data_IF_028843699275
#
_entry.id   IF_028843699275
#
_cell.length_a   1.000
_cell.length_b   1.000
_cell.length_c   1.000
_cell.angle_alpha   90.00
_cell.angle_beta   90.00
_cell.angle_gamma   90.00
#
_symmetry.space_group_name_H-M   'P 1'
#
loop_
_entity.id
_entity.type
_entity.pdbx_description
1 polymer ?
#
# COMPACT_ATOMS: atom_id res chain seq x y z
N UNK A 1 -73.55 -6.45 26.26
CA UNK A 1 -72.76 -5.26 25.18
C UNK A 1 -71.29 -5.31 25.28
N UNK A 2 -70.49 -6.05 24.30
CA UNK A 2 -69.03 -6.02 24.23
C UNK A 2 -68.25 -4.50 24.39
N UNK A 3 -67.51 -4.27 24.97
CA UNK A 3 -66.78 -3.23 24.75
C UNK A 3 -65.76 -2.98 23.25
N UNK A 4 -65.90 -1.98 22.76
CA UNK A 4 -65.15 -1.60 21.51
C UNK A 4 -63.61 -1.91 22.12
N UNK A 5 -62.67 -2.63 21.30
CA UNK A 5 -60.93 -2.69 21.32
C UNK A 5 -60.59 -1.71 20.52
N UNK A 6 -59.52 -1.02 21.11
CA UNK A 6 -59.21 0.19 20.90
C UNK A 6 -57.90 -0.12 19.44
N UNK A 7 -57.92 0.94 18.34
CA UNK A 7 -57.19 0.85 17.16
C UNK A 7 -55.88 0.58 17.98
N UNK A 8 -54.63 0.00 16.28
CA UNK A 8 -53.71 -0.25 16.75
C UNK A 8 -53.02 1.31 16.76
N UNK A 9 -52.31 1.31 17.06
CA UNK A 9 -51.34 2.16 17.13
C UNK A 9 -50.20 2.28 15.99
N UNK A 10 -49.12 3.45 15.58
CA UNK A 10 -48.67 3.41 14.06
C UNK A 10 -47.42 2.64 14.46
N UNK A 11 -47.20 1.40 13.54
CA UNK A 11 -46.21 0.88 13.00
C UNK A 11 -44.66 2.08 12.93
N UNK A 12 -43.92 1.98 14.20
CA UNK A 12 -43.04 2.60 13.91
C UNK A 12 -42.47 1.79 12.27
N UNK A 13 -41.35 2.49 11.04
CA UNK A 13 -41.04 1.70 10.45
C UNK A 13 -39.85 1.46 10.83
N UNK A 14 -39.10 -0.06 10.80
CA UNK A 14 -37.81 -0.43 10.81
C UNK A 14 -36.81 0.46 10.44
N UNK A 15 -35.95 0.37 11.09
CA UNK A 15 -34.91 1.51 10.90
C UNK A 15 -33.87 0.63 9.67
N UNK A 16 -33.94 0.68 8.47
CA UNK A 16 -33.04 0.19 7.79
C UNK A 16 -31.38 -0.75 8.13
N UNK A 17 -31.48 -2.26 8.28
CA UNK A 17 -30.49 -2.50 9.04
C UNK A 17 -29.18 -2.15 8.68
N UNK A 18 -28.78 -1.35 8.93
CA UNK A 18 -26.76 -1.08 8.83
C UNK A 18 -26.06 -1.97 9.11
N UNK A 19 -25.44 -2.22 7.47
CA UNK A 19 -24.67 -3.65 7.90
C UNK A 19 -23.88 -3.68 8.48
N UNK A 20 -23.78 -4.45 9.23
CA UNK A 20 -22.41 -4.76 10.60
C UNK A 20 -21.11 -4.32 10.33
N UNK A 21 -20.78 -2.87 10.68
CA UNK A 21 -19.77 -2.53 9.87
C UNK A 21 -18.44 -3.60 9.46
N UNK A 22 -17.92 -3.75 8.22
CA UNK A 22 -17.06 -4.92 8.02
C UNK A 22 -15.62 -4.68 8.80
N UNK A 23 -15.41 -5.47 9.66
CA UNK A 23 -13.96 -5.53 10.64
C UNK A 23 -12.83 -6.49 9.77
N UNK A 24 -12.04 -6.11 8.85
CA UNK A 24 -10.91 -6.42 8.31
C UNK A 24 -10.06 -7.41 9.54
N UNK A 25 -9.44 -7.20 10.78
CA UNK A 25 -9.48 -7.91 12.06
C UNK A 25 -9.32 -9.18 12.32
N UNK A 26 -10.78 -9.36 11.92
CA UNK A 26 -10.94 -11.00 11.87
C UNK A 26 -10.01 -11.51 11.02
N UNK A 27 -9.45 -11.48 9.45
CA UNK A 27 -8.47 -11.83 9.09
C UNK A 27 -7.11 -11.53 9.82
N UNK A 28 -7.17 -11.66 10.96
CA UNK A 28 -5.87 -11.43 12.08
C UNK A 28 -4.38 -11.54 12.01
N UNK A 29 -4.10 -10.07 10.89
CA UNK A 29 -2.71 -9.69 10.97
C UNK A 29 -1.74 -9.61 12.10
N UNK A 30 -0.72 -10.48 11.39
CA UNK A 30 0.54 -9.98 12.75
C UNK A 30 0.82 -8.58 12.72
N UNK A 31 -0.16 -7.86 13.77
CA UNK A 31 0.54 -6.56 14.11
C UNK A 31 1.09 -6.25 15.73
N UNK A 32 2.40 -5.43 16.02
CA UNK A 32 3.22 -5.02 14.88
C UNK A 32 3.40 -6.00 14.30
N UNK A 33 3.87 -5.74 12.65
CA UNK A 33 4.90 -6.66 12.33
C UNK A 33 6.26 -6.49 12.83
N UNK A 34 7.05 -7.91 12.63
CA UNK A 34 8.30 -7.83 13.20
C UNK A 34 9.28 -7.25 12.49
N UNK A 35 10.27 -6.69 13.55
CA UNK A 35 11.42 -5.75 13.37
C UNK A 35 13.18 -6.60 13.61
N UNK A 36 13.35 -6.89 12.96
CA UNK A 36 14.51 -7.82 12.79
C UNK A 36 15.85 -7.05 12.14
N UNK A 37 16.90 -7.20 13.19
CA UNK A 37 18.45 -6.91 12.89
C UNK A 37 18.54 -8.12 12.23
N UNK A 38 19.90 -7.33 11.00
CA UNK A 38 20.53 -7.98 10.02
C UNK A 38 21.92 -7.93 10.22
N UNK A 39 23.12 -9.01 10.06
CA UNK A 39 24.28 -8.13 9.93
C UNK A 39 24.82 -8.22 8.60
N UNK A 40 24.87 -7.13 7.98
CA UNK A 40 25.41 -7.19 6.71
C UNK A 40 26.51 -5.96 6.64
N UNK A 41 27.70 -6.39 6.04
CA UNK A 41 29.28 -6.23 6.54
C UNK A 41 29.24 -4.76 5.66
N UNK A 42 28.32 -4.35 4.45
CA UNK A 42 28.23 -3.01 3.88
C UNK A 42 27.49 -2.35 4.87
N UNK A 43 27.32 -2.06 6.20
CA UNK A 43 26.61 -1.41 6.90
C UNK A 43 27.31 -1.20 8.03
N UNK A 44 27.79 -3.01 8.68
CA UNK A 44 28.64 -2.32 9.65
C UNK A 44 29.92 -2.16 9.82
N UNK A 45 31.11 -2.18 8.87
CA UNK A 45 32.14 -1.53 8.22
C UNK A 45 32.10 0.20 8.15
N UNK A 46 30.77 0.83 8.11
CA UNK A 46 30.74 2.24 8.57
C UNK A 46 29.99 2.54 9.70
N UNK A 47 29.69 1.32 10.34
CA UNK A 47 29.06 1.66 11.91
C UNK A 47 27.79 2.05 11.49
N UNK A 48 26.76 1.44 10.98
CA UNK A 48 25.41 1.40 10.91
C UNK A 48 24.82 0.79 10.98
N UNK A 49 23.97 0.51 11.77
CA UNK A 49 23.24 -1.05 12.06
C UNK A 49 21.77 -1.11 11.11
N UNK A 50 21.51 -1.89 10.61
CA UNK A 50 20.30 -2.50 9.47
C UNK A 50 19.47 -3.50 10.13
N UNK A 51 18.00 -3.16 10.38
CA UNK A 51 16.90 -3.32 10.77
C UNK A 51 15.51 -3.56 9.67
N UNK A 52 15.30 -4.80 9.54
CA UNK A 52 14.43 -5.19 8.55
C UNK A 52 12.93 -4.68 9.24
N UNK A 53 12.15 -4.21 9.20
CA UNK A 53 10.59 -4.11 9.19
C UNK A 53 9.96 -5.01 8.17
N UNK A 54 9.33 -6.43 8.44
CA UNK A 54 8.50 -7.28 8.02
C UNK A 54 7.37 -7.04 7.85
N UNK A 55 7.06 -5.87 6.77
CA UNK A 55 5.59 -5.81 7.05
C UNK A 55 4.86 -6.65 5.58
N UNK A 56 5.90 -7.48 5.08
CA UNK A 56 5.64 -8.52 4.32
C UNK A 56 5.14 -10.13 4.93
N UNK A 57 5.19 -9.98 6.34
CA UNK A 57 4.83 -10.70 7.06
C UNK A 57 3.37 -10.25 8.11
N UNK A 58 2.79 -9.16 7.54
CA UNK A 58 1.55 -8.84 8.41
C UNK A 58 0.29 -9.89 8.06
N UNK A 59 -0.28 -10.28 6.67
CA UNK A 59 -0.67 -10.95 6.37
C UNK A 59 -0.26 -12.17 5.01
N UNK A 60 -0.31 -13.28 5.12
CA UNK A 60 0.17 -14.02 4.13
C UNK A 60 -0.46 -13.40 2.52
N UNK A 61 -1.78 -13.51 2.23
CA UNK A 61 -2.24 -12.90 1.20
C UNK A 61 -2.46 -11.18 0.99
N UNK A 62 -3.03 -10.31 1.77
CA UNK A 62 -2.95 -9.59 1.83
C UNK A 62 -1.37 -8.76 1.73
N UNK A 63 -0.82 -8.74 0.66
CA UNK A 63 0.47 -8.53 0.77
C UNK A 63 1.19 -7.29 1.25
N UNK A 64 2.32 -7.74 2.48
CA UNK A 64 3.15 -6.52 2.50
C UNK A 64 2.28 -4.71 3.36
N UNK A 65 2.80 -3.78 2.90
CA UNK A 65 1.97 -2.45 3.65
C UNK A 65 0.39 -2.59 2.78
N UNK A 66 0.06 -3.12 2.39
CA UNK A 66 -1.01 -3.44 1.48
C UNK A 66 -2.60 -3.64 2.88
N UNK A 67 -2.08 -4.23 3.60
CA UNK A 67 -2.71 -4.51 5.10
C UNK A 67 -3.64 -3.17 5.14
N UNK A 68 -2.45 -2.37 5.50
CA UNK A 68 -2.07 -1.03 6.08
C UNK A 68 -2.98 0.03 5.60
N UNK A 69 -3.26 -0.07 4.50
CA UNK A 69 -3.61 1.22 3.29
C UNK A 69 -5.35 0.45 3.36
N UNK A 70 -5.47 -0.72 2.59
CA UNK A 70 -6.86 -1.35 2.80
C UNK A 70 -7.57 -1.61 4.09
N UNK A 71 -7.32 -1.99 5.19
CA UNK A 71 -7.78 -2.05 6.62
C UNK A 71 -8.90 -0.93 6.57
N UNK A 72 -8.55 0.23 6.86
CA UNK A 72 -9.26 1.41 7.20
C UNK A 72 -10.26 1.71 5.96
N UNK A 73 -10.16 1.52 4.69
CA UNK A 73 -11.09 1.74 3.39
C UNK A 73 -11.79 0.74 3.60
N UNK A 74 -11.52 -1.00 3.95
CA UNK A 74 -12.79 -2.12 3.73
C UNK A 74 -13.50 -0.88 4.75
N UNK A 75 -13.40 -1.22 5.64
CA UNK A 75 -14.26 -0.61 7.03
C UNK A 75 -15.33 0.16 5.97
N UNK A 76 -14.50 1.02 5.77
CA UNK A 76 -15.26 2.28 5.39
C UNK A 76 -15.86 2.13 3.99
N UNK A 77 -15.47 0.99 3.19
CA UNK A 77 -16.13 0.44 2.05
C UNK A 77 -18.08 -0.12 2.71
N UNK A 78 -18.01 -0.61 3.74
CA UNK A 78 -19.42 -0.78 4.42
C UNK A 78 -19.60 -2.23 3.90
N UNK A 79 -19.62 -2.67 3.01
CA UNK A 79 -20.27 -4.21 2.50
C UNK A 79 -19.90 -3.94 0.91
N UNK A 80 -19.66 -2.43 0.47
CA UNK A 80 -20.25 -2.03 -0.65
C UNK A 80 -19.41 -3.06 -1.67
N UNK A 81 -19.52 -2.69 -3.09
CA UNK A 81 -18.55 -3.33 -4.58
C UNK A 81 -17.38 -2.64 -3.93
N UNK A 82 -16.04 -2.62 -4.33
CA UNK A 82 -14.87 -2.23 -4.04
C UNK A 82 -14.37 -1.90 -5.53
N UNK A 83 -14.07 -0.47 -5.84
CA UNK A 83 -13.75 -0.55 -7.56
C UNK A 83 -12.34 -0.44 -7.31
N UNK A 84 -11.37 -0.52 -7.84
CA UNK A 84 -9.59 -0.40 -7.79
C UNK A 84 -9.10 -0.18 -8.89
N UNK A 85 -8.03 0.64 -8.88
CA UNK A 85 -6.89 1.10 -10.14
C UNK A 85 -5.50 0.44 -9.79
N UNK A 86 -5.35 0.09 -11.43
CA UNK A 86 -3.69 -0.28 -11.18
C UNK A 86 -3.66 -0.83 -12.50
N UNK A 87 -1.91 -0.97 -12.72
CA UNK A 87 -1.37 -1.51 -13.90
C UNK A 87 -1.65 -3.23 -13.88
N UNK A 88 -0.74 -3.38 -14.41
CA UNK A 88 -0.64 -5.11 -14.91
C UNK A 88 -0.09 -6.39 -13.75
N UNK A 89 0.89 -5.49 -13.17
CA UNK A 89 1.80 -5.79 -11.97
C UNK A 89 1.14 -5.30 -10.57
N UNK A 90 0.36 -4.72 -10.50
CA UNK A 90 0.03 -4.16 -8.87
C UNK A 90 -0.38 -4.96 -8.04
N UNK A 91 0.44 -4.78 -7.35
CA UNK A 91 0.34 -5.00 -5.71
C UNK A 91 -0.73 -4.78 -4.71
N UNK A 92 -1.24 -3.52 -5.37
CA UNK A 92 -2.83 -3.11 -4.80
C UNK A 92 -4.01 -4.04 -5.49
N UNK A 93 -3.77 -4.41 -6.39
CA UNK A 93 -5.36 -5.18 -7.63
C UNK A 93 -4.72 -6.12 -6.44
N UNK A 94 -3.90 -6.52 -6.68
CA UNK A 94 -3.67 -8.19 -5.79
C UNK A 94 -3.99 -8.19 -4.53
N UNK A 95 -3.73 -7.40 -3.29
CA UNK A 95 -4.43 -7.32 -2.41
C UNK A 95 -5.93 -7.19 -2.23
N UNK A 96 -6.28 -5.97 -2.74
CA UNK A 96 -7.62 -5.86 -2.87
C UNK A 96 -8.47 -6.90 -2.91
N UNK A 97 -8.02 -8.11 -4.34
CA UNK A 97 -8.88 -8.74 -4.74
C UNK A 97 -8.71 -10.36 -3.77
N UNK A 98 -7.71 -10.31 -3.12
CA UNK A 98 -7.47 -11.36 -2.00
C UNK A 98 -8.61 -11.02 -0.68
N UNK A 99 -8.22 -9.47 -0.80
CA UNK A 99 -9.42 -8.63 0.58
C UNK A 99 -11.07 -8.91 0.07
N UNK A 100 -10.87 -8.78 -0.86
CA UNK A 100 -12.59 -9.32 -1.42
C UNK A 100 -12.86 -10.77 -1.57
N UNK A 101 -12.19 -11.84 -1.60
CA UNK A 101 -12.39 -12.76 -1.23
C UNK A 101 -12.41 -13.46 0.35
N UNK A 102 -11.27 -13.41 1.00
CA UNK A 102 -11.40 -13.05 2.18
C UNK A 102 -12.17 -12.57 2.91
N UNK A 103 -13.21 -11.63 2.56
CA UNK A 103 -14.59 -10.80 3.32
C UNK A 103 -15.62 -10.88 2.78
N UNK A 104 -15.88 -11.82 1.64
CA UNK A 104 -16.91 -12.25 0.98
C UNK A 104 -17.37 -10.51 -0.01
N UNK A 105 -16.17 -9.97 -0.42
CA UNK A 105 -16.54 -8.23 -0.72
C UNK A 105 -16.01 -8.51 -2.25
N UNK A 106 -17.28 -8.05 -3.50
CA UNK A 106 -17.43 -7.40 -4.67
C UNK A 106 -16.11 -7.18 -4.81
N UNK A 107 -14.90 -7.62 -5.48
CA UNK A 107 -13.78 -6.20 -6.29
C UNK A 107 -14.13 -6.14 -7.62
N UNK A 108 -13.51 -5.20 -8.52
CA UNK A 108 -13.30 -4.25 -9.51
C UNK A 108 -12.37 -3.97 -9.91
N UNK A 109 -11.08 -4.47 -10.40
CA UNK A 109 -9.96 -3.98 -10.89
C UNK A 109 -10.19 -3.11 -12.27
N UNK A 110 -9.91 -1.75 -11.93
CA UNK A 110 -9.22 -0.99 -13.44
C UNK A 110 -8.35 -1.24 -13.97
N UNK A 111 -7.85 -1.99 -15.01
CA UNK A 111 -6.50 -1.96 -15.50
C UNK A 111 -5.91 -1.02 -16.59
N UNK A 112 -4.97 -0.77 -16.51
CA UNK A 112 -4.50 0.41 -17.16
C UNK A 112 -3.62 -0.67 -18.56
N UNK A 113 -4.23 -0.51 -19.87
CA UNK A 113 -3.62 -1.18 -20.96
C UNK A 113 -4.85 -1.86 -21.72
N UNK A 114 -6.04 -1.51 -22.33
CA UNK A 114 -6.78 -1.99 -23.14
C UNK A 114 -6.20 -2.88 -23.79
N UNK A 115 -5.27 -3.00 -24.52
CA UNK A 115 -4.43 -3.98 -25.17
C UNK A 115 -4.17 -5.38 -24.21
N UNK A 116 -4.55 -5.38 -23.08
CA UNK A 116 -4.16 -6.49 -22.17
C UNK A 116 -5.52 -7.70 -22.59
N UNK A 117 -6.54 -6.83 -22.82
CA UNK A 117 -8.00 -7.18 -22.89
C UNK A 117 -7.62 -8.96 -23.40
N UNK A 118 -7.23 -8.80 -24.92
CA UNK A 118 -7.31 -9.42 -25.84
C UNK A 118 -6.11 -10.55 -25.81
N UNK A 119 -5.32 -10.62 -24.23
CA UNK A 119 -4.35 -11.37 -24.54
C UNK A 119 -4.48 -12.08 -23.05
N UNK A 120 -3.42 -13.24 -22.96
CA UNK A 120 -3.27 -14.60 -22.05
C UNK A 120 -2.97 -13.12 -20.55
N UNK A 121 -3.80 -13.23 -19.66
CA UNK A 121 -3.69 -12.49 -18.34
C UNK A 121 -2.03 -13.56 -17.76
N UNK A 122 -1.49 -11.88 -17.14
CA UNK A 122 0.26 -12.36 -16.32
C UNK A 122 -0.34 -13.17 -15.05
N UNK A 123 0.55 -13.53 -14.49
CA UNK A 123 0.24 -14.23 -13.43
C UNK A 123 -0.20 -13.08 -12.19
N UNK A 124 0.02 -11.88 -12.24
CA UNK A 124 -0.65 -11.20 -11.42
C UNK A 124 -1.90 -11.09 -11.43
N UNK A 125 -2.51 -10.72 -12.42
CA UNK A 125 -3.65 -10.51 -13.11
C UNK A 125 -4.29 -11.67 -12.95
N UNK A 126 -3.71 -12.93 -13.25
CA UNK A 126 -4.36 -14.35 -13.14
C UNK A 126 -4.62 -14.78 -11.56
N UNK A 127 -4.16 -14.47 -10.65
CA UNK A 127 -4.19 -14.19 -9.40
C UNK A 127 -5.77 -13.28 -8.88
N UNK A 128 -5.55 -12.26 -9.84
CA UNK A 128 -6.48 -10.98 -9.28
C UNK A 128 -7.93 -12.05 -9.54
N UNK A 129 -8.17 -12.20 -10.91
CA UNK A 129 -9.11 -13.27 -11.53
C UNK A 129 -9.93 -14.31 -10.60
N UNK A 130 -8.69 -15.37 -9.79
CA UNK A 130 -8.64 -16.58 -9.25
C UNK A 130 -9.23 -15.94 -8.06
N UNK A 131 -9.07 -15.03 -7.45
CA UNK A 131 -9.46 -14.38 -6.32
C UNK A 131 -10.84 -13.48 -6.34
N UNK A 132 -11.32 -14.02 -7.51
CA UNK A 132 -12.87 -13.53 -7.84
C UNK A 132 -12.82 -12.04 -7.92
N UNK A 133 -11.58 -11.62 -8.18
CA UNK A 133 -11.85 -9.62 -8.90
C UNK A 133 -12.19 -9.80 -10.33
N UNK A 134 -13.76 -8.81 -10.47
CA UNK A 134 -13.78 -8.50 -11.90
C UNK A 134 -12.90 -7.51 -12.50
N UNK A 135 -11.93 -8.08 -13.72
CA UNK A 135 -11.02 -6.92 -14.27
C UNK A 135 -11.80 -6.15 -15.42
N UNK A 136 -11.69 -4.94 -15.21
CA UNK A 136 -11.72 -3.88 -16.57
C UNK A 136 -10.95 -3.26 -17.27
N UNK A 137 -10.52 -3.42 -18.47
CA UNK A 137 -8.68 -3.13 -19.32
C UNK A 137 -9.50 -1.60 -19.79
N UNK A 138 -8.90 -0.71 -19.56
CA UNK A 138 -8.99 0.57 -20.38
C UNK A 138 -7.64 1.25 -20.62
N UNK A 139 -8.33 2.23 -21.84
CA UNK A 139 -7.08 2.55 -22.56
C UNK A 139 -5.98 4.09 -21.70
N UNK A 140 -5.26 3.98 -21.61
CA UNK A 140 -4.19 5.01 -21.40
C UNK A 140 -4.89 6.06 -21.56
N UNK A 141 -5.16 7.07 -21.89
CA UNK A 141 -6.00 8.10 -21.94
C UNK A 141 -6.92 8.28 -20.79
N UNK A 142 -7.84 7.51 -20.65
CA UNK A 142 -9.03 7.37 -19.83
C UNK A 142 -8.34 7.06 -18.47
N UNK A 143 -7.17 6.12 -18.28
CA UNK A 143 -7.14 5.58 -16.98
C UNK A 143 -6.06 6.75 -16.46
N UNK A 144 -5.43 7.58 -17.40
CA UNK A 144 -5.21 9.12 -16.56
C UNK A 144 -6.16 10.45 -15.93
N UNK A 145 -7.27 10.38 -16.49
CA UNK A 145 -8.39 11.04 -16.80
C UNK A 145 -8.85 10.33 -15.08
N UNK A 146 -9.19 8.89 -14.38
CA UNK A 146 -10.09 8.76 -13.62
C UNK A 146 -9.95 8.93 -12.63
N UNK A 147 -9.44 10.17 -12.15
CA UNK A 147 -9.48 11.17 -11.30
C UNK A 147 -10.98 12.47 -11.96
N UNK A 148 -10.60 12.28 -12.85
CA UNK A 148 -12.17 13.38 -13.30
C UNK A 148 -13.41 12.94 -12.76
N UNK A 149 -14.36 13.78 -12.06
CA UNK A 149 -15.60 12.97 -11.67
C UNK A 149 -16.74 12.62 -12.86
N UNK A 150 -16.50 13.14 -13.67
CA UNK A 150 -17.02 12.70 -15.33
C UNK A 150 -16.48 11.29 -16.06
N UNK A 151 -15.43 11.40 -15.76
CA UNK A 151 -14.76 9.82 -16.47
C UNK A 151 -14.39 9.01 -15.63
N UNK A 152 -14.43 8.97 -14.37
CA UNK A 152 -15.09 8.26 -13.25
C UNK A 152 -16.26 7.79 -13.00
N UNK A 153 -17.40 8.42 -12.88
CA UNK A 153 -18.84 8.19 -13.05
C UNK A 153 -19.30 7.23 -14.65
N UNK A 154 -18.58 7.59 -15.65
CA UNK A 154 -18.42 7.02 -17.02
C UNK A 154 -17.82 5.30 -16.94
N UNK A 155 -16.65 5.17 -15.86
CA UNK A 155 -15.83 3.87 -15.47
C UNK A 155 -17.00 3.02 -14.81
N UNK A 156 -17.36 3.97 -13.69
CA UNK A 156 -18.57 2.92 -12.96
C UNK A 156 -19.54 2.48 -13.42
N UNK A 157 -20.30 3.07 -14.61
CA UNK A 157 -21.52 2.59 -14.95
C UNK A 157 -20.88 1.75 -15.85
N UNK A 158 -19.58 1.79 -16.75
CA UNK A 158 -19.41 0.76 -17.42
C UNK A 158 -18.64 -0.69 -16.70
N UNK A 159 -18.94 -0.99 -15.37
CA UNK A 159 -18.75 -1.77 -14.56
C UNK A 159 -19.96 -2.64 -13.62
N UNK A 160 -21.13 -1.70 -14.01
CA UNK A 160 -22.37 -1.80 -13.33
C UNK A 160 -22.03 -1.40 -11.44
N UNK A 161 -21.54 -0.58 -11.44
CA UNK A 161 -20.93 -0.23 -9.94
C UNK A 161 -20.97 1.04 -8.97
N UNK A 162 -22.21 1.77 -10.09
CA UNK A 162 -22.13 3.24 -9.20
C UNK A 162 -22.26 3.60 -7.63
N UNK A 163 -22.72 2.60 -7.14
CA UNK A 163 -22.48 2.88 -5.73
C UNK A 163 -21.02 1.77 -4.82
N UNK A 164 -20.39 1.57 -5.73
CA UNK A 164 -19.17 1.03 -5.41
C UNK A 164 -18.53 2.66 -4.43
N UNK A 165 -17.92 1.70 -3.43
CA UNK A 165 -16.37 2.24 -2.52
C UNK A 165 -15.74 2.26 -3.69
N UNK A 166 -14.88 3.49 -4.12
CA UNK A 166 -13.38 3.79 -4.68
C UNK A 166 -12.41 3.66 -3.75
N UNK A 167 -11.70 2.73 -4.24
CA UNK A 167 -10.01 3.04 -3.69
C UNK A 167 -8.95 3.23 -4.99
N UNK A 168 -8.60 4.70 -4.19
CA UNK A 168 -7.36 4.83 -5.80
C UNK A 168 -6.14 4.39 -5.81
N UNK A 169 -5.72 4.21 -6.90
CA UNK A 169 -4.61 3.62 -7.49
C UNK A 169 -3.13 3.50 -6.42
N UNK A 170 -2.75 2.78 -5.90
CA UNK A 170 -1.96 1.88 -4.78
C UNK A 170 -2.54 2.14 -3.81
N UNK A 171 -4.55 2.37 -3.53
CA UNK A 171 -4.79 2.23 -1.92
C UNK A 171 -4.49 4.08 -1.65
N UNK A 172 -3.58 5.05 -1.99
CA UNK A 172 -3.80 5.98 -1.49
C UNK A 172 -4.60 7.09 -1.74
N UNK A 173 -5.16 7.41 -0.37
CA UNK A 173 -6.17 8.15 -0.08
C UNK A 173 -5.92 8.57 1.87
N UNK A 174 -6.70 9.41 1.93
CA UNK A 174 -6.66 9.69 3.59
C UNK A 174 -6.84 9.11 4.68
N UNK A 175 -7.50 7.73 4.36
CA UNK A 175 -7.75 6.59 5.24
C UNK A 175 -6.51 5.70 5.24
N UNK A 176 -5.72 5.51 4.14
CA UNK A 176 -4.82 4.65 3.57
C UNK A 176 -3.92 5.63 4.35
N UNK A 177 -3.23 6.87 3.97
CA UNK A 177 -2.03 7.55 4.89
C UNK A 177 -2.08 7.32 6.41
N UNK A 178 -3.46 7.50 6.92
CA UNK A 178 -3.76 7.50 8.42
C UNK A 178 -3.42 5.83 9.29
N UNK A 179 -3.60 4.87 8.23
CA UNK A 179 -3.47 4.14 8.66
C UNK A 179 -2.15 2.90 8.49
N UNK A 180 -1.29 4.00 7.55
CA UNK A 180 0.48 3.80 7.19
C UNK A 180 0.91 4.62 8.19
N UNK A 181 0.44 5.56 9.31
CA UNK A 181 0.52 6.09 10.40
C UNK A 181 1.04 5.11 11.61
N UNK A 182 0.27 3.95 11.68
CA UNK A 182 0.43 2.62 12.54
C UNK A 182 2.25 2.25 12.70
N UNK A 183 2.67 2.43 11.16
CA UNK A 183 3.98 1.76 11.00
C UNK A 183 4.87 2.50 11.59
N UNK A 184 4.88 3.78 11.60
CA UNK A 184 5.47 4.79 12.24
C UNK A 184 5.89 4.76 14.09
N UNK A 185 4.29 4.69 14.42
CA UNK A 185 3.99 4.44 15.62
C UNK A 185 4.89 3.44 16.23
N UNK A 186 4.49 2.00 15.52
CA UNK A 186 5.40 0.94 16.01
C UNK A 186 6.95 1.09 15.74
N UNK A 187 7.44 1.71 15.14
CA UNK A 187 9.57 2.23 14.76
C UNK A 187 9.51 2.99 16.17
N UNK A 188 8.63 3.92 16.79
CA UNK A 188 8.88 4.88 17.55
C UNK A 188 8.57 4.36 18.94
N UNK A 189 7.50 3.57 19.03
CA UNK A 189 7.29 2.59 20.17
C UNK A 189 8.92 1.78 20.78
N UNK A 190 9.04 1.14 18.96
CA UNK A 190 10.60 0.13 19.50
C UNK A 190 11.69 1.08 20.12
N UNK A 191 12.00 2.25 19.42
CA UNK A 191 12.82 2.84 19.80
C UNK A 191 14.33 2.46 19.20
N UNK A 192 15.47 3.21 19.22
CA UNK A 192 16.22 3.26 19.01
C UNK A 192 16.55 3.05 16.89
N UNK A 193 15.80 3.46 16.45
CA UNK A 193 15.62 3.73 14.92
C UNK A 193 15.77 5.07 14.75
N UNK A 194 16.92 5.28 14.12
CA UNK A 194 16.66 6.84 13.50
C UNK A 194 15.99 7.16 12.17
N UNK A 195 16.37 5.98 11.33
CA UNK A 195 15.82 6.23 9.62
C UNK A 195 14.67 5.26 9.63
N UNK A 196 14.06 5.73 8.89
CA UNK A 196 12.69 4.58 8.23
C UNK A 196 12.64 4.75 6.97
N UNK A 197 13.13 3.77 6.38
CA UNK A 197 13.92 3.78 4.53
C UNK A 197 12.56 2.73 3.68
N UNK A 198 12.14 3.35 2.72
CA UNK A 198 10.76 2.58 1.90
C UNK A 198 11.12 2.87 0.70
N UNK A 199 10.51 1.69 0.07
CA UNK A 199 10.12 1.82 -1.47
C UNK A 199 8.96 3.19 -1.49
N UNK A 200 8.86 3.96 -2.53
CA UNK A 200 7.54 4.90 -2.83
C UNK A 200 6.85 4.42 -4.39
N UNK A 201 5.79 4.22 -4.49
CA UNK A 201 5.28 4.20 -5.78
C UNK A 201 4.27 5.51 -5.88
N UNK A 202 3.09 5.59 -4.82
CA UNK A 202 2.27 6.83 -5.11
C UNK A 202 2.26 7.41 -3.58
N UNK A 203 3.36 7.17 -2.78
CA UNK A 203 3.81 7.91 -2.02
C UNK A 203 3.10 7.90 -0.41
N UNK A 204 1.92 7.35 -0.49
CA UNK A 204 0.94 7.50 0.85
C UNK A 204 1.46 6.14 1.85
N UNK A 205 2.17 5.32 2.02
CA UNK A 205 3.11 4.87 3.02
C UNK A 205 4.06 5.48 4.05
N UNK A 206 5.20 6.57 3.07
CA UNK A 206 5.74 7.47 3.47
C UNK A 206 5.30 8.41 4.19
N UNK A 207 3.93 9.00 3.06
CA UNK A 207 3.35 10.06 3.73
C UNK A 207 2.42 9.42 5.42
N UNK A 208 1.79 8.71 5.81
CA UNK A 208 2.05 7.80 7.11
C UNK A 208 3.08 7.58 8.03
N UNK A 209 3.67 7.11 7.83
CA UNK A 209 5.29 6.62 8.32
C UNK A 209 5.44 7.72 9.05
N UNK A 210 6.13 8.66 7.91
CA UNK A 210 6.51 9.80 8.75
C UNK A 210 5.91 10.40 9.94
N UNK A 211 4.50 10.72 9.47
CA UNK A 211 3.62 10.93 10.21
C UNK A 211 3.58 10.44 11.98
N UNK A 212 4.11 9.36 12.20
CA UNK A 212 3.69 8.32 12.66
C UNK A 212 4.90 8.15 13.93
N UNK A 213 6.68 8.88 13.24
CA UNK A 213 7.57 8.75 13.51
C UNK A 213 7.68 9.44 15.21
N UNK A 214 9.15 9.91 15.54
CA UNK A 214 9.07 9.94 16.76
C UNK A 214 9.73 11.60 16.56
N UNK A 215 10.03 12.58 16.77
CA UNK A 215 10.61 14.11 16.10
C UNK A 215 11.97 13.78 16.08
N UNK A 216 12.95 13.17 16.58
CA UNK A 216 14.10 13.12 15.97
C UNK A 216 14.46 11.54 14.90
N UNK A 217 13.38 10.80 14.89
CA UNK A 217 13.05 9.94 14.06
C UNK A 217 12.97 10.93 12.17
N UNK A 218 13.63 9.98 11.57
CA UNK A 218 13.23 10.85 9.72
C UNK A 218 12.97 9.93 8.60
N UNK A 219 12.08 9.57 8.12
CA UNK A 219 11.97 8.50 7.16
C UNK A 219 12.22 9.09 5.86
N UNK A 220 12.84 8.01 5.10
CA UNK A 220 13.49 8.27 3.60
C UNK A 220 12.75 7.27 2.49
N UNK A 221 12.02 8.15 1.34
CA UNK A 221 11.69 7.60 0.55
C UNK A 221 12.61 7.23 -0.44
N UNK A 222 12.18 5.64 -1.31
CA UNK A 222 13.00 5.43 -2.41
C UNK A 222 12.26 5.46 -3.54
N UNK A 223 11.86 6.44 -4.51
CA UNK A 223 10.88 6.90 -5.55
C UNK A 223 11.35 5.05 -6.73
N UNK A 224 9.95 4.63 -6.93
CA UNK A 224 10.33 3.18 -8.12
C UNK A 224 9.74 4.04 -8.97
N UNK A 225 9.20 5.16 -9.45
CA UNK A 225 8.79 5.83 -10.28
C UNK A 225 9.75 7.07 -10.70
N UNK A 226 9.81 7.51 -11.86
CA UNK A 226 10.48 8.53 -12.61
C UNK A 226 9.44 9.98 -12.77
N UNK A 227 10.41 10.43 -12.54
CA UNK A 227 9.48 11.89 -12.66
C UNK A 227 9.52 13.28 -11.61
N UNK A 228 10.13 13.34 -10.38
CA UNK A 228 10.58 14.25 -9.40
C UNK A 228 8.92 14.66 -8.84
N UNK A 229 7.68 13.95 -8.81
CA UNK A 229 6.37 14.81 -8.75
C UNK A 229 5.83 14.29 -7.18
N UNK A 230 6.73 13.01 -7.06
CA UNK A 230 6.52 12.44 -5.67
C UNK A 230 6.05 13.20 -4.69
N UNK A 231 6.90 14.37 -4.47
CA UNK A 231 7.29 15.05 -3.37
C UNK A 231 6.19 15.58 -2.94
N UNK A 232 5.55 16.63 -4.36
CA UNK A 232 3.91 17.18 -4.03
C UNK A 232 2.55 16.32 -3.65
N UNK A 233 2.80 14.68 -4.44
CA UNK A 233 2.02 14.34 -4.07
C UNK A 233 2.05 13.68 -2.31
N UNK A 234 3.22 13.24 -2.02
CA UNK A 234 3.11 13.07 -0.67
C UNK A 234 2.28 13.96 0.23
N UNK A 235 3.20 15.48 -0.26
CA UNK A 235 2.38 16.78 1.07
C UNK A 235 1.05 16.94 0.67
N UNK A 236 0.35 16.51 -0.16
CA UNK A 236 -1.12 17.00 -0.99
C UNK A 236 -1.89 15.75 -0.01
N UNK A 237 -1.31 14.54 0.19
CA UNK A 237 -1.61 13.09 1.06
C UNK A 237 -1.30 14.00 2.31
N UNK A 238 -0.57 14.27 2.85
CA UNK A 238 -0.53 14.61 4.07
C UNK A 238 -1.81 15.84 4.77
N UNK A 239 -1.40 17.09 3.75
CA UNK A 239 -2.71 17.58 3.77
C UNK A 239 -4.16 17.18 4.05
N UNK A 240 -4.38 16.66 3.14
CA UNK A 240 -6.01 15.75 3.43
C UNK A 240 -6.45 14.74 4.20
N UNK A 241 -5.28 14.13 4.84
CA UNK A 241 -4.93 13.26 5.53
C UNK A 241 -5.01 14.03 7.04
N UNK A 242 -4.74 15.00 7.63
CA UNK A 242 -3.72 15.49 8.60
C UNK A 242 -3.70 17.22 8.94
N UNK A 243 -4.14 17.63 7.62
CA UNK A 243 -4.26 19.46 7.67
C UNK A 243 -3.18 20.12 7.38
N UNK A 244 -2.14 19.55 7.10
CA UNK A 244 -0.63 19.96 7.14
C UNK A 244 0.51 18.85 6.85
N UNK A 245 1.80 19.25 6.62
CA UNK A 245 2.83 18.50 6.29
C UNK A 245 3.19 17.65 7.92
N UNK A 246 3.31 16.62 8.16
CA UNK A 246 3.58 15.52 9.77
C UNK A 246 5.30 14.67 9.57
N UNK A 247 5.88 14.70 10.58
CA UNK A 247 7.00 14.19 10.77
C UNK A 247 7.82 14.98 9.29
N UNK A 248 9.48 14.32 9.46
CA UNK A 248 10.43 14.65 8.87
C UNK A 248 10.89 13.67 8.15
N UNK A 249 10.73 14.05 6.60
CA UNK A 249 10.79 12.94 5.41
C UNK A 249 11.48 13.62 4.18
N UNK A 250 11.98 12.84 3.27
CA UNK A 250 13.01 13.34 2.34
C UNK A 250 13.05 11.88 1.65
N UNK A 251 13.48 12.21 0.01
CA UNK A 251 12.97 11.41 -0.99
C UNK A 251 14.68 11.70 -1.97
N UNK A 252 14.73 10.18 -2.63
CA UNK A 252 16.31 10.01 -3.32
C UNK A 252 15.44 9.29 -4.00
N UNK A 253 15.47 9.81 -5.13
CA UNK A 253 15.05 9.48 -6.68
C UNK A 253 16.09 8.88 -7.50
N UNK A 254 17.42 8.83 -7.01
CA UNK A 254 18.56 8.05 -8.15
C UNK A 254 18.20 7.04 -8.29
N UNK A 255 17.81 5.90 -7.37
CA UNK A 255 17.42 4.66 -7.87
C UNK A 255 16.51 4.05 -8.22
N UNK A 256 15.40 4.53 -9.12
CA UNK A 256 14.56 4.16 -9.90
C UNK A 256 14.65 2.86 -10.97
N UNK A 257 15.60 2.98 -11.24
CA UNK A 257 16.22 1.72 -12.91
C UNK A 257 15.14 2.39 -13.74
N UNK A 258 15.17 3.17 -14.52
CA UNK A 258 14.21 4.03 -15.42
C UNK A 258 12.74 4.00 -14.80
N UNK A 259 12.49 3.49 -13.83
CA UNK A 259 10.93 3.85 -13.54
C UNK A 259 10.24 2.62 -13.13
N UNK A 260 9.02 2.78 -12.96
CA UNK A 260 7.84 1.43 -12.70
C UNK A 260 8.09 0.40 -12.85
N UNK A 261 7.90 -0.68 -12.41
CA UNK A 261 7.83 -2.10 -13.42
C UNK A 261 9.33 -2.43 -13.97
N UNK A 262 10.32 -1.73 -14.06
CA UNK A 262 11.90 -1.58 -14.78
C UNK A 262 12.48 -2.32 -13.86
N UNK A 263 13.70 -3.25 -13.89
CA UNK A 263 14.66 -4.37 -13.71
C UNK A 263 15.97 -3.76 -14.54
N UNK A 264 17.05 -3.81 -14.17
CA UNK A 264 18.39 -4.22 -14.54
C UNK A 264 19.14 -5.49 -14.06
N UNK A 265 20.25 -5.74 -15.02
CA UNK A 265 21.01 -7.11 -14.51
C UNK A 265 21.77 -6.96 -13.22
N UNK A 266 21.80 -5.36 -13.14
CA UNK A 266 22.65 -4.60 -11.45
C UNK A 266 21.77 -4.89 -10.37
N UNK A 267 20.97 -4.74 -10.89
CA UNK A 267 19.70 -4.61 -9.12
C UNK A 267 18.92 -6.07 -9.61
N UNK A 268 19.19 -7.05 -10.60
CA UNK A 268 19.29 -8.46 -10.04
C UNK A 268 20.02 -9.36 -9.52
N UNK A 269 20.89 -8.42 -10.13
CA UNK A 269 22.39 -9.50 -9.38
C UNK A 269 22.58 -9.25 -7.45
N UNK A 270 22.33 -7.93 -7.39
CA UNK A 270 22.15 -7.34 -5.85
C UNK A 270 21.51 -7.88 -5.46
N UNK A 271 19.99 -7.87 -5.73
CA UNK A 271 18.55 -8.83 -5.16
C UNK A 271 18.90 -9.97 -4.99
N UNK A 272 19.39 -10.67 -5.62
CA UNK A 272 20.23 -12.19 -5.79
C UNK A 272 21.41 -12.35 -4.54
N UNK A 273 22.33 -11.79 -4.00
CA UNK A 273 23.07 -11.08 -3.11
C UNK A 273 22.60 -10.96 -1.74
N UNK A 274 21.59 -10.31 -2.33
CA UNK A 274 21.26 -9.84 -0.59
C UNK A 274 19.88 -11.02 -0.41
N UNK A 275 19.46 -11.71 -1.41
CA UNK A 275 18.61 -12.80 -1.18
C UNK A 275 19.53 -13.95 -0.20
N UNK A 276 20.86 -14.37 -0.89
CA UNK A 276 21.89 -15.54 -0.11
C UNK A 276 22.53 -15.14 0.94
N UNK A 277 22.75 -13.54 1.43
CA UNK A 277 22.97 -13.39 2.68
C UNK A 277 22.09 -12.88 3.47
N UNK A 278 21.25 -12.72 3.44
CA UNK A 278 20.35 -13.02 4.68
C UNK A 278 19.04 -14.19 4.23
N UNK A 279 18.95 -15.06 3.81
CA UNK A 279 17.61 -15.49 3.47
C UNK A 279 16.25 -15.48 3.48
N UNK A 280 16.41 -14.14 2.64
CA UNK A 280 14.85 -13.67 2.31
C UNK A 280 15.05 -12.93 1.22
N UNK A 281 13.45 -13.79 0.65
CA UNK A 281 13.04 -13.34 -0.75
C UNK A 281 12.85 -11.80 -0.86
N UNK A 282 13.78 -11.26 -2.10
CA UNK A 282 13.70 -9.85 -2.06
C UNK A 282 12.15 -9.24 -3.38
N UNK A 283 11.35 -9.12 -3.18
CA UNK A 283 10.77 -8.04 -4.35
C UNK A 283 11.30 -7.03 -5.57
N UNK A 284 11.40 -7.45 -6.67
CA UNK A 284 12.33 -6.85 -7.66
C UNK A 284 12.13 -5.37 -7.58
N UNK A 285 10.66 -5.05 -7.67
CA UNK A 285 9.83 -3.96 -8.05
C UNK A 285 10.18 -2.73 -7.09
N UNK A 286 10.02 -3.19 -5.91
CA UNK A 286 10.13 -1.94 -4.48
C UNK A 286 11.21 -1.97 -4.09
N UNK A 287 11.52 -3.33 -3.29
CA UNK A 287 11.91 -3.94 -1.94
C UNK A 287 13.32 -3.43 -2.64
N UNK A 288 14.03 -4.28 -3.54
CA UNK A 288 15.62 -4.00 -4.21
C UNK A 288 16.07 -3.14 -4.53
N UNK A 289 15.02 -1.95 -4.86
CA UNK A 289 15.46 -0.76 -5.44
C UNK A 289 16.09 -0.27 -4.35
N UNK A 290 15.39 -0.22 -3.14
CA UNK A 290 14.86 0.54 -1.49
C UNK A 290 16.56 0.16 -1.35
N UNK A 291 16.60 -1.16 -0.96
CA UNK A 291 17.48 -2.10 -0.67
C UNK A 291 18.88 -1.69 -1.40
N UNK A 292 18.71 -1.04 -2.62
CA UNK A 292 20.25 -1.00 -3.04
C UNK A 292 20.67 0.41 -3.05
N UNK A 293 19.67 1.38 -2.86
CA UNK A 293 19.87 2.41 -2.98
C UNK A 293 20.22 2.53 -1.15
N UNK A 294 19.45 2.06 -0.28
CA UNK A 294 20.33 1.96 1.02
C UNK A 294 21.52 1.73 1.04
N UNK A 295 21.96 0.57 0.54
CA UNK A 295 23.63 -0.06 0.35
C UNK A 295 24.63 1.17 0.15
N UNK A 296 24.11 1.52 -1.19
CA UNK A 296 24.43 2.81 -1.89
C UNK A 296 24.80 4.02 -0.95
N UNK A 297 23.96 4.32 -0.47
CA UNK A 297 23.52 5.81 0.59
C UNK A 297 24.77 5.46 1.75
N UNK A 298 24.77 3.68 2.43
CA UNK A 298 25.97 3.91 3.45
C UNK A 298 27.37 3.91 2.94
N UNK A 299 27.56 3.63 1.60
CA UNK A 299 28.69 3.47 0.84
C UNK A 299 29.30 4.37 1.04
N UNK A 300 28.01 5.84 0.67
CA UNK A 300 28.54 7.12 0.46
C UNK A 300 28.93 7.95 1.21
N UNK A 301 28.61 7.39 2.58
CA UNK A 301 28.56 7.88 3.88
C UNK A 301 27.55 8.99 4.40
N UNK A 302 25.96 9.05 3.46
CA UNK A 302 25.15 9.72 3.83
C UNK A 302 24.34 9.54 5.55
N UNK A 303 25.10 8.23 6.53
CA UNK A 303 24.56 8.03 7.40
C UNK A 303 25.83 7.98 8.45
N UNK A 304 25.73 9.06 9.62
CA UNK A 304 26.85 9.06 10.50
C UNK A 304 26.85 7.48 11.39
N UNK A 305 28.03 7.52 11.81
CA UNK A 305 28.29 6.17 12.54
C UNK A 305 27.47 6.28 14.35
N UNK A 306 26.80 5.03 14.07
CA UNK A 306 25.63 4.87 14.92
C UNK A 306 24.28 4.58 14.79
N UNK A 307 24.27 5.25 13.55
CA UNK A 307 23.19 5.36 13.19
C UNK A 307 22.17 3.71 12.94
N UNK A 308 20.98 3.86 13.18
CA UNK A 308 20.06 2.67 12.97
C UNK A 308 18.98 2.81 11.94
N UNK A 309 19.30 2.00 10.65
CA UNK A 309 18.02 2.40 9.60
C UNK A 309 17.35 0.93 9.73
N UNK A 310 16.27 0.85 9.75
CA UNK A 310 15.15 0.56 10.03
C UNK A 310 14.62 0.41 8.13
N UNK A 311 14.91 -0.95 7.19
CA UNK A 311 14.60 -0.87 5.92
C UNK A 311 12.83 -1.39 6.29
N UNK A 312 11.88 -0.87 5.68
CA UNK A 312 10.55 -1.37 5.41
C UNK A 312 10.44 -2.53 4.38
N UNK A 313 10.39 -3.80 4.69
CA UNK A 313 9.80 -4.56 3.69
C UNK A 313 8.47 -4.89 3.26
N UNK A 314 8.17 -4.33 2.13
CA UNK A 314 6.57 -3.59 2.03
C UNK A 314 5.91 -4.58 1.24
N UNK A 315 6.96 -5.70 0.56
CA UNK A 315 6.01 -6.73 -0.04
C UNK A 315 6.60 -8.12 -0.45
N UNK A 316 6.36 -8.97 -0.53
CA UNK A 316 7.52 -10.06 -0.88
C UNK A 316 7.01 -10.42 -2.24
N UNK A 317 8.33 -11.37 -3.43
CA UNK A 317 7.99 -11.82 -4.82
C UNK A 317 6.74 -12.66 -4.54
N UNK A 318 6.73 -12.73 -6.23
CA UNK A 318 5.42 -13.67 -6.61
C UNK A 318 5.45 -14.86 -6.64
#
# INVERSE_FOLDING_TARGET
MPSPTPPDGPTTPATPDVPEALDPTVLRPRLPSPLCQVEDERFTRRGVRLLLKRDDLIHPELIGNKWRKLAPNLRAAAGRTVVTFGGAYSNHLRATAAAGRLLGLTTVGVVRGQELADRPLNPSLTRCAADGMRLHFVDRSTYRRKGEPETLAALLRSVDAEDAYVVPEGGSNSLAVRGCRELGAELRSHGGVDVAALACGTGGTLAGLAAGLAPDQRALGIPVVKGGFLGSDISALQEAAFGGRRGTWSLDDRFHFGGYARTTPELDTFAADFEQRHGLPVERLYVAKMLYGLVTLVEEGAFTRGTTVAAVITGAPL
#
